data_IF_072432804421
#
_entry.id   IF_072432804421
#
_cell.length_a   1.000
_cell.length_b   1.000
_cell.length_c   1.000
_cell.angle_alpha   90.00
_cell.angle_beta   90.00
_cell.angle_gamma   90.00
#
_symmetry.space_group_name_H-M   'P 1'
#
loop_
_entity.id
_entity.type
_entity.pdbx_description
1 polymer ?
#
# COMPACT_ATOMS: atom_id res chain seq x y z
N UNK A 1 -11.17 -33.54 -8.07
CA UNK A 1 -11.79 -32.86 -8.86
C UNK A 1 -10.35 -32.20 -9.42
N UNK A 2 -9.31 -32.77 -10.38
CA UNK A 2 -8.07 -31.99 -10.76
C UNK A 2 -8.65 -31.06 -11.72
N UNK A 3 -8.96 -29.74 -11.39
CA UNK A 3 -8.70 -28.42 -12.38
C UNK A 3 -7.41 -28.48 -13.15
N UNK A 4 -7.55 -28.65 -14.07
CA UNK A 4 -6.16 -28.72 -14.99
C UNK A 4 -5.99 -26.95 -15.68
N UNK A 5 -5.63 -25.71 -15.00
CA UNK A 5 -5.39 -24.50 -15.28
C UNK A 5 -5.02 -25.06 -16.98
N UNK A 6 -5.54 -24.36 -18.07
CA UNK A 6 -5.03 -23.68 -19.14
C UNK A 6 -3.70 -23.19 -19.08
N UNK A 7 -2.62 -23.24 -20.28
CA UNK A 7 -1.60 -23.22 -20.01
C UNK A 7 -1.58 -21.46 -20.22
N UNK A 8 -0.40 -20.77 -19.27
CA UNK A 8 -0.37 -19.42 -19.17
C UNK A 8 0.25 -19.09 -20.83
N UNK A 9 -0.60 -17.79 -21.29
CA UNK A 9 -0.34 -17.10 -21.97
C UNK A 9 1.22 -16.54 -22.42
N UNK A 10 1.34 -15.90 -21.10
CA UNK A 10 2.41 -14.91 -20.64
C UNK A 10 3.54 -15.45 -20.70
N UNK A 11 4.93 -14.81 -21.22
CA UNK A 11 6.43 -15.07 -21.15
C UNK A 11 6.70 -15.06 -20.01
N UNK A 12 7.02 -16.11 -19.27
CA UNK A 12 8.17 -16.03 -18.05
C UNK A 12 9.56 -15.46 -18.41
N UNK A 13 9.54 -13.69 -17.93
CA UNK A 13 10.83 -12.96 -18.28
C UNK A 13 11.26 -12.84 -17.04
N UNK A 14 10.40 -12.20 -16.12
CA UNK A 14 11.15 -11.71 -15.07
C UNK A 14 11.85 -13.01 -14.29
N UNK A 15 13.04 -12.04 -13.63
CA UNK A 15 14.26 -12.63 -13.28
C UNK A 15 13.71 -12.39 -11.34
N UNK A 16 14.27 -13.31 -10.68
CA UNK A 16 14.10 -12.53 -8.70
C UNK A 16 14.93 -11.64 -8.47
N UNK A 17 16.19 -11.33 -9.30
CA UNK A 17 16.31 -9.81 -9.09
C UNK A 17 15.39 -8.69 -9.83
N UNK A 18 14.75 -8.68 -10.67
CA UNK A 18 13.42 -8.17 -11.75
C UNK A 18 12.52 -7.77 -10.26
N UNK A 19 11.81 -8.99 -10.12
CA UNK A 19 10.81 -9.25 -8.56
C UNK A 19 11.16 -8.74 -7.69
N UNK A 20 12.67 -8.71 -7.24
CA UNK A 20 13.00 -7.79 -5.65
C UNK A 20 13.13 -6.53 -6.14
N UNK A 21 13.61 -5.85 -6.97
CA UNK A 21 13.49 -4.74 -7.22
C UNK A 21 12.22 -3.86 -7.49
N UNK A 22 11.05 -4.68 -7.99
CA UNK A 22 9.86 -4.20 -8.55
C UNK A 22 9.32 -4.12 -7.29
N UNK A 23 8.93 -4.88 -6.39
CA UNK A 23 8.58 -5.46 -5.00
C UNK A 23 9.56 -4.11 -4.22
N UNK A 24 10.25 -4.30 -3.92
CA UNK A 24 11.49 -3.17 -3.03
C UNK A 24 11.01 -1.40 -3.60
N UNK A 25 10.76 -1.18 -4.99
CA UNK A 25 10.36 0.19 -5.22
C UNK A 25 9.17 0.17 -5.05
N UNK A 26 7.89 -0.70 -5.02
CA UNK A 26 6.76 -0.45 -4.88
C UNK A 26 6.44 -0.22 -3.28
N UNK A 27 7.09 -1.50 -2.15
CA UNK A 27 7.20 -1.07 -0.84
C UNK A 27 7.57 0.56 -0.21
N UNK A 28 8.80 0.67 -0.54
CA UNK A 28 9.66 1.77 -0.30
C UNK A 28 9.21 3.29 -1.01
N UNK A 29 7.82 3.35 -0.74
CA UNK A 29 6.85 3.98 -1.37
C UNK A 29 6.59 5.73 -0.15
N UNK A 30 5.45 6.54 -0.61
CA UNK A 30 6.01 7.56 -0.08
C UNK A 30 5.62 7.57 1.75
N UNK A 31 4.79 6.67 1.64
CA UNK A 31 4.45 6.22 3.12
C UNK A 31 4.87 7.08 4.07
N UNK A 32 6.06 6.56 4.46
CA UNK A 32 7.18 7.15 5.50
C UNK A 32 7.40 8.29 5.46
N UNK A 33 7.77 9.05 4.23
CA UNK A 33 7.46 10.45 4.16
C UNK A 33 6.84 11.62 4.53
N UNK A 34 5.25 10.97 4.38
CA UNK A 34 4.61 11.77 5.02
C UNK A 34 4.10 11.01 6.68
N UNK A 35 3.77 9.47 7.14
CA UNK A 35 3.57 8.87 7.75
C UNK A 35 4.28 8.74 9.45
N UNK A 36 5.44 9.06 9.33
CA UNK A 36 6.33 9.30 10.06
C UNK A 36 6.06 10.27 11.39
N UNK A 37 6.06 11.35 11.18
CA UNK A 37 5.29 12.30 12.03
C UNK A 37 4.32 11.59 13.19
N UNK A 38 3.12 11.33 12.43
CA UNK A 38 1.96 11.04 12.53
C UNK A 38 2.38 9.71 13.10
N UNK A 39 3.00 8.81 12.99
CA UNK A 39 3.65 7.65 13.53
C UNK A 39 4.01 8.42 15.40
N UNK A 40 4.62 9.57 15.27
CA UNK A 40 5.53 9.58 16.39
C UNK A 40 4.22 10.03 17.29
N UNK A 41 2.81 10.68 16.70
CA UNK A 41 1.95 11.79 17.84
C UNK A 41 1.24 10.30 18.48
N UNK A 42 1.15 9.26 17.38
CA UNK A 42 0.76 8.01 18.30
C UNK A 42 1.67 7.40 19.37
N UNK A 43 2.28 6.96 18.95
CA UNK A 43 3.44 6.20 19.74
C UNK A 43 4.22 6.92 20.56
N UNK A 44 4.56 8.41 21.11
CA UNK A 44 5.85 8.45 21.37
C UNK A 44 7.01 8.16 20.13
N UNK A 45 8.35 9.00 21.37
CA UNK A 45 9.63 8.96 20.69
C UNK A 45 10.32 7.79 19.51
N UNK A 46 9.90 6.89 20.12
CA UNK A 46 10.84 5.93 19.31
C UNK A 46 9.46 5.07 18.32
N UNK A 47 9.70 5.72 16.94
CA UNK A 47 8.95 5.32 15.61
C UNK A 47 9.61 4.70 14.86
N UNK A 48 10.47 3.84 15.62
CA UNK A 48 11.16 2.53 14.97
C UNK A 48 10.89 1.29 15.81
N UNK A 49 9.55 1.28 16.94
CA UNK A 49 9.31 0.26 16.78
C UNK A 49 7.91 -0.22 16.43
N UNK A 50 7.46 1.02 16.18
CA UNK A 50 6.27 0.36 15.44
C UNK A 50 6.23 0.25 13.69
N UNK A 51 7.19 0.58 13.47
CA UNK A 51 7.43 0.30 11.66
C UNK A 51 7.95 -1.32 11.68
N UNK A 52 9.05 -1.43 12.70
CA UNK A 52 9.44 -2.69 12.93
C UNK A 52 8.30 -4.03 13.35
N UNK A 53 7.38 -3.30 14.33
CA UNK A 53 6.05 -4.67 14.47
C UNK A 53 5.68 -4.79 12.93
N UNK A 54 5.04 -3.20 12.85
CA UNK A 54 4.18 -3.30 11.14
C UNK A 54 4.93 -4.48 10.06
N UNK A 55 6.41 -4.44 9.99
CA UNK A 55 7.49 -5.08 9.09
C UNK A 55 6.99 -6.79 9.84
N UNK A 56 7.10 -6.95 11.08
CA UNK A 56 6.99 -8.38 11.29
C UNK A 56 5.14 -9.11 11.20
N UNK A 57 4.41 -7.95 11.21
CA UNK A 57 2.83 -8.46 10.67
C UNK A 57 2.93 -8.47 9.11
N UNK A 58 3.95 -7.56 8.48
CA UNK A 58 3.88 -8.05 6.97
C UNK A 58 4.12 -9.21 6.07
N UNK A 59 5.45 -9.37 7.17
CA UNK A 59 6.00 -10.68 6.69
C UNK A 59 5.07 -11.82 7.28
N UNK A 60 4.41 -11.98 8.03
CA UNK A 60 3.25 -12.91 8.37
C UNK A 60 2.66 -13.04 6.90
N UNK A 61 2.01 -12.23 6.62
CA UNK A 61 1.22 -11.97 5.48
C UNK A 61 1.78 -12.76 3.98
N UNK A 62 2.79 -11.92 4.06
CA UNK A 62 4.04 -11.95 2.46
C UNK A 62 4.30 -13.68 2.54
N UNK A 63 4.27 -14.79 4.18
CA UNK A 63 4.55 -16.03 3.64
C UNK A 63 2.59 -16.62 3.03
N UNK A 64 2.05 -16.24 3.70
CA UNK A 64 0.83 -16.68 2.53
C UNK A 64 0.64 -16.46 1.14
N UNK A 65 0.91 -14.95 1.10
CA UNK A 65 0.99 -14.53 -0.83
C UNK A 65 1.91 -15.22 -1.48
N UNK A 66 3.59 -15.56 -1.06
CA UNK A 66 4.09 -16.40 -1.27
C UNK A 66 3.99 -17.94 -1.72
N UNK A 67 3.02 -18.42 -0.52
CA UNK A 67 2.62 -19.60 -0.73
C UNK A 67 1.40 -19.75 -2.37
N UNK A 68 0.37 -18.77 -2.07
CA UNK A 68 -0.60 -18.78 -2.85
C UNK A 68 -0.50 -18.41 -4.44
N UNK A 69 1.02 -17.37 -4.44
CA UNK A 69 1.33 -16.77 -5.57
C UNK A 69 2.09 -17.87 -6.45
N UNK A 70 2.95 -19.25 -5.77
CA UNK A 70 3.48 -19.96 -6.22
C UNK A 70 2.65 -21.24 -6.52
N UNK A 71 1.94 -21.65 -5.99
CA UNK A 71 0.92 -22.62 -5.87
C UNK A 71 -0.29 -22.28 -7.25
N UNK A 72 -0.95 -21.43 -7.42
CA UNK A 72 -1.92 -20.71 -8.11
C UNK A 72 -0.73 -19.25 -8.77
N UNK A 73 0.16 -19.31 -9.81
CA UNK A 73 0.96 -18.78 -10.68
C UNK A 73 -0.23 -17.67 -11.43
N UNK A 74 -1.37 -16.94 -11.24
CA UNK A 74 -1.80 -16.21 -12.06
C UNK A 74 -2.76 -14.99 -11.86
N UNK A 75 -2.44 -14.43 -12.74
CA UNK A 75 -3.21 -12.70 -12.35
C UNK A 75 -4.20 -13.02 -12.44
N UNK A 76 -4.85 -11.81 -11.22
CA UNK A 76 -5.79 -12.15 -10.32
C UNK A 76 -5.79 -11.46 -8.75
N UNK A 77 -4.55 -12.27 -8.41
CA UNK A 77 -3.91 -11.79 -7.12
C UNK A 77 -5.49 -12.51 -5.67
N UNK A 78 -5.46 -11.69 -4.83
CA UNK A 78 -6.33 -11.69 -3.96
C UNK A 78 -7.38 -11.91 -4.33
N UNK A 79 -7.93 -11.51 -4.88
CA UNK A 79 -9.59 -12.13 -5.11
C UNK A 79 -9.74 -12.90 -6.05
N UNK A 80 -8.89 -13.54 -6.61
CA UNK A 80 -8.65 -15.07 -7.36
C UNK A 80 -8.40 -15.89 -6.26
N UNK A 81 -7.83 -15.65 -5.37
CA UNK A 81 -7.76 -16.55 -4.10
C UNK A 81 -8.48 -17.14 -3.22
N UNK A 82 -9.57 -15.69 -2.84
CA UNK A 82 -11.04 -15.43 -1.94
C UNK A 82 -11.64 -16.10 -3.37
N UNK A 83 -11.81 -15.96 -4.27
CA UNK A 83 -12.94 -16.50 -5.31
C UNK A 83 -12.54 -18.18 -5.03
N UNK A 84 -11.59 -18.63 -4.82
CA UNK A 84 -11.30 -20.13 -5.61
C UNK A 84 -11.44 -20.56 -3.82
N UNK A 85 -11.03 -19.83 -2.76
CA UNK A 85 -11.42 -20.42 -1.41
C UNK A 85 -13.01 -20.07 -1.04
N UNK A 86 -13.53 -19.18 -1.12
CA UNK A 86 -15.21 -18.73 -0.75
C UNK A 86 -15.60 -19.01 -1.81
N UNK A 87 -15.84 -18.87 -2.95
CA UNK A 87 -16.83 -18.60 -3.69
C UNK A 87 -16.57 -16.81 -4.25
N UNK A 88 -17.54 -16.57 -5.38
CA UNK A 88 -17.47 -15.08 -6.11
C UNK A 88 -17.91 -14.42 -5.04
N UNK A 89 -18.80 -14.59 -4.81
CA UNK A 89 -19.13 -13.70 -3.32
C UNK A 89 -17.82 -12.77 -2.67
N UNK A 90 -16.91 -13.41 -2.14
CA UNK A 90 -16.12 -12.97 -1.59
C UNK A 90 -14.83 -12.41 -2.07
N UNK A 91 -14.61 -13.31 -4.04
CA UNK A 91 -13.80 -12.77 -4.30
C UNK A 91 -13.71 -11.78 -4.84
N UNK A 92 -15.27 -11.20 -5.16
CA UNK A 92 -15.67 -9.67 -5.41
C UNK A 92 -15.25 -8.66 -4.09
N UNK A 93 -15.53 -9.01 -2.94
CA UNK A 93 -15.44 -8.55 -1.89
C UNK A 93 -14.16 -8.37 -1.95
N UNK A 94 -13.12 -8.87 -1.58
CA UNK A 94 -11.98 -8.47 -1.63
C UNK A 94 -11.45 -7.61 -2.76
N UNK A 95 -11.70 -8.43 -4.02
CA UNK A 95 -11.69 -6.97 -5.62
C UNK A 95 -11.87 -5.97 -5.07
N UNK A 96 -12.85 -5.57 -4.42
CA UNK A 96 -14.06 -4.35 -4.34
C UNK A 96 -12.83 -3.76 -3.04
N UNK A 97 -12.64 -4.59 -2.05
CA UNK A 97 -11.39 -3.48 -0.85
C UNK A 97 -10.32 -2.98 -1.42
N UNK A 98 -9.75 -3.84 -2.25
CA UNK A 98 -8.46 -4.01 -3.21
C UNK A 98 -8.97 -2.43 -3.91
N UNK A 99 -9.59 -2.15 -4.47
CA UNK A 99 -10.22 -1.28 -5.05
C UNK A 99 -10.10 -0.15 -4.45
N UNK A 100 -11.26 0.24 -3.31
CA UNK A 100 -11.09 1.33 -2.40
C UNK A 100 -10.22 1.27 -1.31
N UNK A 101 -9.22 0.64 -1.45
CA UNK A 101 -7.66 0.87 -0.92
C UNK A 101 -7.22 1.68 -1.48
N UNK A 102 -7.27 1.69 -2.63
CA UNK A 102 -6.15 2.40 -3.62
C UNK A 102 -6.39 3.85 -3.74
N UNK A 103 -8.22 3.88 -3.89
CA UNK A 103 -8.35 4.92 -4.03
C UNK A 103 -8.28 5.82 -3.00
N UNK A 104 -8.66 5.39 -2.17
CA UNK A 104 -8.21 5.89 -0.62
C UNK A 104 -7.26 6.33 -0.50
N UNK A 105 -6.21 5.68 -0.57
CA UNK A 105 -4.51 5.83 -0.84
C UNK A 105 -4.18 6.86 -1.14
N UNK A 106 -4.59 7.24 -2.72
CA UNK A 106 -4.65 8.64 -3.42
C UNK A 106 -4.77 9.74 -2.70
N UNK A 107 -6.14 9.63 -2.69
CA UNK A 107 -5.79 10.85 -1.67
C UNK A 107 -5.78 11.30 -0.21
N UNK A 108 -5.18 10.29 0.13
CA UNK A 108 -3.91 10.46 1.66
C UNK A 108 -2.97 10.58 1.17
N UNK A 109 -2.25 10.40 0.01
CA UNK A 109 -1.08 11.10 -0.91
C UNK A 109 -1.28 12.62 -1.17
N UNK A 110 -2.65 12.93 -1.89
CA UNK A 110 -2.55 13.87 -2.06
C UNK A 110 -2.64 14.97 -0.96
N UNK A 111 -3.37 14.69 0.18
CA UNK A 111 -2.84 15.69 1.35
C UNK A 111 -1.76 16.00 1.49
N UNK A 112 -0.79 14.72 1.68
CA UNK A 112 1.02 14.55 1.59
C UNK A 112 1.40 15.51 0.81
N UNK A 113 0.98 15.54 -0.17
CA UNK A 113 1.92 16.34 -1.01
C UNK A 113 2.03 17.50 -0.96
N UNK A 114 0.36 18.14 -0.41
CA UNK A 114 -0.22 19.66 -0.05
C UNK A 114 0.15 19.53 1.05
N UNK A 115 1.08 19.05 1.67
CA UNK A 115 1.61 19.47 2.88
C UNK A 115 2.97 19.97 2.98
N UNK A 116 3.79 20.50 4.09
CA UNK A 116 4.86 20.90 4.25
C UNK A 116 6.17 21.24 3.15
N UNK A 117 5.97 20.12 2.77
CA UNK A 117 7.60 19.83 1.37
C UNK A 117 6.60 20.58 0.05
N UNK A 118 5.61 21.19 -0.35
CA UNK A 118 5.27 21.98 -1.09
C UNK A 118 5.41 23.32 -0.73
N UNK A 119 4.95 24.00 0.49
CA UNK A 119 4.97 24.98 1.37
C UNK A 119 6.36 26.32 1.60
N UNK A 120 7.35 24.96 0.84
CA UNK A 120 8.71 25.65 0.35
C UNK A 120 8.40 26.20 -1.00
N UNK A 121 7.71 25.92 -1.64
CA UNK A 121 7.55 26.53 -3.31
C UNK A 121 6.33 27.37 -3.72
N UNK A 122 5.15 27.05 -2.99
CA UNK A 122 3.78 27.81 -3.23
C UNK A 122 2.83 27.81 -2.11
N UNK A 123 2.09 28.90 -1.53
CA UNK A 123 1.61 28.85 0.02
C UNK A 123 0.11 29.03 -0.90
N UNK A 124 -0.64 27.78 -1.22
CA UNK A 124 -1.94 27.70 -1.62
C UNK A 124 -2.59 27.25 -0.63
N UNK A 125 -4.09 27.47 -0.49
CA UNK A 125 -4.68 26.17 0.30
C UNK A 125 -4.97 24.54 0.04
N UNK A 126 -4.26 24.55 1.07
CA UNK A 126 -4.34 22.47 0.78
C UNK A 126 -5.34 22.15 -0.21
N UNK A 127 -7.15 22.43 0.14
CA UNK A 127 -8.04 21.32 -0.64
C UNK A 127 -7.78 21.91 -2.49
N UNK A 128 -7.44 23.75 -2.61
CA UNK A 128 -6.66 23.89 -4.35
C UNK A 128 -5.83 23.49 -4.49
N UNK A 129 -4.62 22.93 -4.31
CA UNK A 129 -3.46 21.73 -4.09
C UNK A 129 -3.85 20.42 -4.31
N UNK A 130 -4.68 20.32 -3.35
CA UNK A 130 -5.31 18.91 -3.86
C UNK A 130 -6.00 18.15 -5.16
N UNK A 131 -6.60 19.52 -5.67
CA UNK A 131 -7.60 19.06 -7.12
C UNK A 131 -7.06 19.47 -7.80
N UNK A 132 -5.87 20.41 -7.99
CA UNK A 132 -4.92 20.31 -9.30
C UNK A 132 -3.97 19.28 -9.94
N UNK A 133 -3.84 18.73 -7.95
CA UNK A 133 -2.81 17.68 -8.18
C UNK A 133 -3.23 16.56 -8.65
N UNK A 134 -4.48 16.26 -7.83
CA UNK A 134 -5.41 15.11 -8.74
C UNK A 134 -5.36 15.22 -10.30
N UNK A 135 -6.44 16.46 -10.41
CA UNK A 135 -6.10 16.63 -12.11
C UNK A 135 -5.03 16.34 -12.97
N UNK A 136 -4.51 16.70 -12.34
CA UNK A 136 -2.96 16.92 -13.09
C UNK A 136 -2.13 14.99 -13.09
N UNK A 137 -2.80 14.25 -12.01
CA UNK A 137 -2.42 12.63 -12.28
C UNK A 137 -3.23 12.13 -13.07
N UNK A 138 -4.55 12.70 -13.14
CA UNK A 138 -5.42 12.24 -14.25
C UNK A 138 -4.87 12.51 -15.58
N UNK A 139 -4.87 13.36 -15.67
CA UNK A 139 -4.18 13.87 -17.17
C UNK A 139 -3.07 12.96 -17.59
N UNK A 140 -1.96 12.47 -16.64
CA UNK A 140 -0.94 11.78 -16.78
C UNK A 140 -1.46 10.60 -17.14
N UNK A 141 -2.25 10.09 -15.82
CA UNK A 141 -2.49 8.34 -16.35
C UNK A 141 -3.32 8.45 -17.19
N UNK A 142 -4.22 9.39 -18.12
CA UNK A 142 -4.70 9.25 -19.52
C UNK A 142 -4.15 9.02 -20.70
N UNK A 143 -2.71 9.45 -20.23
CA UNK A 143 -1.56 9.47 -21.38
C UNK A 143 -0.92 7.77 -21.43
N UNK A 144 -1.48 7.59 -20.28
CA UNK A 144 -0.74 5.62 -20.83
C UNK A 144 0.14 5.08 -19.64
N UNK A 145 0.30 3.57 -19.88
CA UNK A 145 1.72 3.28 -19.22
C UNK A 145 2.84 3.44 -19.80
N UNK A 146 2.84 3.45 -20.47
CA UNK A 146 4.67 3.00 -21.34
C UNK A 146 5.33 4.43 -20.76
N UNK A 147 4.63 5.67 -20.81
CA UNK A 147 5.29 6.59 -20.73
C UNK A 147 5.80 6.93 -19.09
N UNK A 148 5.01 6.36 -18.43
CA UNK A 148 5.12 6.50 -16.68
C UNK A 148 5.62 5.31 -15.95
N UNK A 149 6.12 4.17 -17.06
CA UNK A 149 7.28 3.15 -16.59
C UNK A 149 8.67 4.03 -16.12
N UNK A 150 8.94 4.75 -17.82
CA UNK A 150 9.91 5.07 -17.65
C UNK A 150 10.73 6.34 -16.22
N UNK A 151 9.72 6.92 -16.14
CA UNK A 151 9.34 8.37 -15.48
C UNK A 151 9.20 7.53 -13.96
N UNK A 152 8.52 6.28 -14.13
CA UNK A 152 8.47 5.58 -12.35
C UNK A 152 10.10 5.14 -12.12
N UNK A 153 10.77 4.60 -12.67
CA UNK A 153 12.28 4.12 -12.90
C UNK A 153 13.05 5.31 -11.90
N UNK A 154 12.63 6.29 -12.68
CA UNK A 154 13.30 8.14 -12.32
C UNK A 154 12.65 8.06 -10.96
N UNK A 155 11.64 8.47 -11.07
CA UNK A 155 10.98 8.28 -9.40
C UNK A 155 11.97 7.57 -8.02
N UNK A 156 11.61 6.10 -8.35
CA UNK A 156 11.94 5.31 -7.39
C UNK A 156 13.46 5.41 -6.93
N UNK A 157 14.05 5.57 -8.01
CA UNK A 157 15.77 5.80 -7.73
C UNK A 157 15.97 7.18 -6.38
N UNK A 158 15.21 8.59 -7.25
CA UNK A 158 14.57 9.37 -6.14
C UNK A 158 14.50 9.30 -4.83
N UNK A 159 13.47 8.26 -4.69
CA UNK A 159 12.88 8.42 -3.88
C UNK A 159 13.52 7.20 -2.49
N UNK A 160 14.38 6.59 -3.19
CA UNK A 160 15.68 5.17 -2.61
C UNK A 160 16.77 6.33 -1.76
N UNK A 161 17.15 6.60 -2.94
CA UNK A 161 18.10 8.39 -2.81
C UNK A 161 17.91 9.20 -1.55
N UNK A 162 16.62 9.53 -1.48
CA UNK A 162 16.27 10.24 -0.11
C UNK A 162 16.04 9.82 1.24
N UNK A 163 15.67 8.09 1.21
CA UNK A 163 15.70 7.75 2.68
C UNK A 163 17.13 7.98 2.94
N UNK A 164 17.73 6.85 2.34
CA UNK A 164 19.06 7.28 2.12
C UNK A 164 20.08 8.19 2.79
N UNK A 165 19.57 9.16 2.05
CA UNK A 165 19.97 10.64 2.23
C UNK A 165 19.60 11.00 3.67
N UNK A 166 18.39 10.76 3.99
CA UNK A 166 18.25 11.23 5.16
C UNK A 166 18.67 10.41 6.44
N UNK A 167 18.83 8.94 6.09
CA UNK A 167 19.53 7.81 7.06
C UNK A 167 20.85 8.73 7.49
N UNK A 168 21.82 8.82 6.22
CA UNK A 168 23.33 9.28 6.23
C UNK A 168 23.19 10.35 6.82
N UNK A 169 22.34 11.74 6.85
CA UNK A 169 22.14 12.65 7.20
C UNK A 169 21.95 12.94 9.20
N UNK A 170 21.20 11.58 9.41
CA UNK A 170 21.02 11.58 10.59
C UNK A 170 21.48 11.30 11.53
N UNK A 171 22.73 10.39 10.67
CA UNK A 171 23.85 9.99 11.51
C UNK A 171 25.08 10.67 11.66
N UNK A 172 24.98 11.66 10.53
CA UNK A 172 25.65 12.92 10.74
C UNK A 172 25.45 13.82 11.72
N UNK A 173 24.11 14.15 12.23
CA UNK A 173 23.38 14.89 12.94
C UNK A 173 23.80 14.16 14.52
N UNK A 174 23.95 12.69 14.44
CA UNK A 174 23.64 12.09 15.59
C UNK A 174 25.56 12.09 16.24
N UNK A 175 26.36 11.82 15.54
CA UNK A 175 27.63 12.12 15.39
C UNK A 175 28.13 13.23 15.88
N UNK A 176 28.07 14.26 15.77
CA UNK A 176 28.19 15.23 16.44
C UNK A 176 27.40 15.77 17.16
N UNK A 177 26.55 14.96 18.00
CA UNK A 177 25.81 15.47 19.37
C UNK A 177 25.55 16.64 19.02
N UNK A 178 25.22 17.36 20.70
CA UNK A 178 24.77 18.55 20.74
C UNK A 178 23.16 18.50 21.44
N UNK A 179 22.31 19.79 21.98
CA UNK A 179 21.34 19.51 22.86
C UNK A 179 20.21 19.04 21.93
N UNK A 180 20.30 18.61 20.80
CA UNK A 180 19.31 18.35 19.51
C UNK A 180 19.26 17.28 19.67
N UNK A 181 20.31 16.18 19.90
CA UNK A 181 19.87 14.63 19.81
C UNK A 181 19.89 13.89 21.37
N UNK A 182 19.02 13.42 21.27
CA UNK A 182 18.48 12.46 22.06
C UNK A 182 18.24 11.13 22.18
N UNK A 183 18.99 10.39 22.93
CA UNK A 183 19.04 8.83 22.93
C UNK A 183 18.36 8.46 23.52
N UNK A 184 17.62 9.66 24.48
CA UNK A 184 16.28 8.13 25.14
C UNK A 184 15.12 8.31 24.37
N UNK A 185 14.60 9.27 23.72
CA UNK A 185 13.43 9.13 22.54
C UNK A 185 13.18 8.00 22.18
N UNK A 186 14.93 7.09 21.79
CA UNK A 186 14.42 6.12 20.95
C UNK A 186 13.92 4.78 22.14
N UNK A 187 13.48 5.12 23.35
CA UNK A 187 12.44 4.40 24.01
C UNK A 187 11.41 4.55 24.37
N UNK A 188 10.93 6.11 24.03
CA UNK A 188 10.24 6.93 24.85
C UNK A 188 8.78 6.48 23.77
N UNK A 189 8.29 4.93 24.71
CA UNK A 189 6.87 4.88 24.36
C UNK A 189 5.75 4.69 25.01
N UNK A 190 4.60 5.07 24.20
CA UNK A 190 3.33 5.92 24.78
C UNK A 190 3.15 7.24 24.86
N UNK A 191 2.07 7.44 25.07
CA UNK A 191 1.44 9.25 25.13
C UNK A 191 0.69 8.61 26.40
N UNK A 192 0.49 10.29 27.18
CA UNK A 192 -0.61 10.35 28.50
C UNK A 192 -1.44 9.91 28.29
N UNK A 193 -2.52 9.44 27.02
CA UNK A 193 -3.76 8.62 27.20
C UNK A 193 -3.59 7.19 27.29
N UNK A 194 -2.02 6.58 26.22
CA UNK A 194 -2.08 5.21 25.88
C UNK A 194 -0.80 4.90 26.03
N UNK A 195 -0.90 3.77 26.91
CA UNK A 195 0.48 2.77 27.55
C UNK A 195 0.80 2.25 26.42
N UNK A 196 2.52 2.25 26.79
CA UNK A 196 3.25 1.65 25.45
C UNK A 196 2.61 0.23 24.75
N UNK A 197 2.19 -0.92 25.12
CA UNK A 197 1.89 -1.75 24.32
C UNK A 197 0.78 -1.07 23.24
N UNK A 198 -0.51 -0.52 24.02
CA UNK A 198 -1.56 0.52 23.15
C UNK A 198 -0.83 1.01 22.21
N UNK A 199 -0.14 1.94 22.51
CA UNK A 199 0.86 3.21 21.54
C UNK A 199 0.97 2.66 20.41
N UNK A 200 1.95 1.01 20.46
CA UNK A 200 2.89 0.55 20.01
C UNK A 200 1.65 -0.14 18.95
N UNK A 201 0.91 -1.07 18.96
CA UNK A 201 -0.01 -1.31 18.01
C UNK A 201 -1.10 -0.27 17.46
N UNK A 202 -1.74 0.55 17.68
CA UNK A 202 -1.80 1.56 17.04
C UNK A 202 -1.23 2.35 16.31
N UNK A 203 0.36 2.52 16.26
CA UNK A 203 0.85 3.41 15.68
C UNK A 203 1.42 2.32 14.70
N UNK A 204 1.19 1.00 14.79
CA UNK A 204 1.27 0.09 14.22
C UNK A 204 0.09 -0.28 12.94
N UNK A 205 -1.07 0.25 13.29
CA UNK A 205 -2.31 0.11 11.97
C UNK A 205 -1.24 1.39 10.86
N UNK A 206 -0.44 2.59 11.07
CA UNK A 206 -0.39 3.55 10.37
C UNK A 206 1.12 3.31 9.76
N UNK A 207 1.69 2.71 10.45
CA UNK A 207 3.48 2.48 10.14
C UNK A 207 2.77 0.88 9.02
N UNK A 208 1.71 -0.02 9.24
CA UNK A 208 1.73 -0.76 8.51
C UNK A 208 1.27 -0.30 6.55
N UNK A 209 0.92 1.15 6.34
CA UNK A 209 0.53 1.65 5.46
C UNK A 209 2.28 1.84 4.95
N UNK A 210 3.13 2.16 5.37
CA UNK A 210 4.58 2.35 4.80
C UNK A 210 5.24 0.76 3.92
N UNK A 211 4.46 -0.44 4.57
CA UNK A 211 4.80 -1.25 3.92
C UNK A 211 3.48 -2.11 2.84
N UNK A 212 2.58 -1.40 2.81
CA UNK A 212 1.58 -2.00 1.19
C UNK A 212 2.44 -1.70 -0.15
N UNK A 213 2.10 -2.62 -1.12
CA UNK A 213 2.62 -2.50 -2.52
C UNK A 213 3.33 -3.94 -2.44
N UNK A 214 3.79 -4.84 -1.78
CA UNK A 214 4.01 -6.13 -1.94
C UNK A 214 2.85 -7.26 -1.97
N UNK A 215 1.81 -6.90 -2.04
CA UNK A 215 0.80 -7.78 -2.15
C UNK A 215 0.54 -7.78 -3.96
N UNK A 216 0.73 -6.80 -5.03
CA UNK A 216 0.36 -6.44 -6.05
C UNK A 216 1.32 -7.19 -6.97
N UNK A 217 2.64 -7.73 -6.02
CA UNK A 217 3.47 -8.70 -6.46
C UNK A 217 3.04 -10.23 -7.20
N UNK A 218 1.60 -10.07 -6.78
CA UNK A 218 1.28 -11.28 -7.37
C UNK A 218 0.79 -11.79 -8.48
N UNK A 219 0.27 -10.86 -8.86
CA UNK A 219 0.08 -9.93 -10.50
C UNK A 219 0.99 -10.05 -11.42
N UNK A 220 2.49 -10.45 -11.10
CA UNK A 220 3.88 -10.62 -11.78
C UNK A 220 4.30 -12.15 -11.72
N UNK A 221 3.54 -12.93 -10.83
CA UNK A 221 4.08 -14.10 -10.60
C UNK A 221 4.22 -15.09 -11.42
N UNK A 222 3.05 -14.54 -12.39
CA UNK A 222 2.83 -15.59 -13.52
C UNK A 222 4.21 -15.43 -14.87
N UNK A 223 4.82 -14.17 -14.34
CA UNK A 223 5.60 -13.91 -15.99
C UNK A 223 6.74 -14.11 -15.08
N UNK A 224 7.01 -14.61 -13.91
CA UNK A 224 7.95 -14.83 -13.01
C UNK A 224 9.19 -16.30 -13.38
N UNK A 225 10.10 -16.39 -13.35
CA UNK A 225 11.00 -17.62 -13.56
C UNK A 225 11.16 -18.02 -12.67
N UNK A 226 10.81 -19.57 -12.80
CA UNK A 226 10.62 -19.94 -11.45
C UNK A 226 10.47 -19.90 -10.17
N UNK A 227 8.91 -19.64 -10.61
CA UNK A 227 8.37 -18.56 -8.82
C UNK A 227 8.35 -19.18 -7.82
N UNK A 228 8.23 -20.69 -8.06
CA UNK A 228 8.21 -21.48 -6.48
C UNK A 228 9.83 -21.17 -5.74
N UNK A 229 10.89 -20.62 -6.27
CA UNK A 229 12.28 -19.77 -5.49
C UNK A 229 12.00 -18.99 -5.68
N UNK A 230 11.72 -18.12 -7.05
CA UNK A 230 12.33 -16.66 -6.75
C UNK A 230 11.39 -15.96 -6.25
N UNK A 231 9.75 -16.24 -6.35
CA UNK A 231 9.11 -15.38 -5.77
C UNK A 231 8.80 -14.99 -4.19
N UNK A 232 9.31 -16.04 -3.44
CA UNK A 232 9.61 -16.05 -1.89
C UNK A 232 10.60 -15.33 -1.36
N UNK A 233 11.81 -15.50 -2.27
CA UNK A 233 13.47 -14.95 -1.88
C UNK A 233 13.51 -13.45 -2.19
N UNK A 234 12.61 -12.85 -3.50
CA UNK A 234 12.35 -11.41 -3.69
C UNK A 234 11.42 -10.62 -3.11
N UNK A 235 10.30 -11.60 -2.26
CA UNK A 235 9.14 -10.87 -1.29
C UNK A 235 9.74 -10.46 -0.36
N UNK A 236 10.31 -11.52 0.95
CA UNK A 236 10.94 -11.45 1.69
C UNK A 236 12.10 -10.61 1.81
N UNK A 237 13.33 -10.88 0.86
CA UNK A 237 14.31 -9.55 0.60
C UNK A 237 13.73 -8.42 0.58
N UNK A 238 13.22 -8.26 -0.55
CA UNK A 238 12.64 -6.61 -0.46
C UNK A 238 11.94 -6.15 0.99
N UNK A 239 11.26 -6.85 1.46
CA UNK A 239 10.17 -6.52 2.56
C UNK A 239 11.42 -6.60 3.70
N UNK A 240 12.44 -7.27 4.38
CA UNK A 240 13.45 -6.95 5.24
C UNK A 240 14.20 -5.50 4.60
N UNK A 241 14.57 -5.77 3.40
CA UNK A 241 15.43 -4.33 3.23
C UNK A 241 14.66 -3.25 3.66
N UNK A 242 13.20 -2.88 2.88
CA UNK A 242 12.35 -1.94 3.11
C UNK A 242 12.32 -2.02 4.65
N UNK A 243 12.16 -2.64 5.90
CA UNK A 243 12.05 -2.97 6.99
C UNK A 243 13.13 -2.02 7.39
N UNK A 244 14.33 -2.77 7.05
CA UNK A 244 15.78 -2.23 7.31
C UNK A 244 15.67 -0.48 7.52
N UNK A 245 15.40 -0.20 6.47
CA UNK A 245 15.22 1.29 5.64
C UNK A 245 14.40 1.76 6.61
N UNK A 246 13.49 2.12 7.04
CA UNK A 246 12.73 2.05 7.63
C UNK A 246 12.68 2.23 9.21
N UNK A 247 13.33 1.17 9.75
CA UNK A 247 13.51 1.41 11.08
C UNK A 247 14.59 2.36 11.42
N UNK A 248 15.77 2.42 10.35
CA UNK A 248 16.83 3.40 10.05
C UNK A 248 16.41 4.61 10.17
N UNK A 249 15.47 4.88 9.30
CA UNK A 249 14.94 6.12 8.89
C UNK A 249 13.60 6.81 10.44
N UNK A 250 13.01 5.65 10.89
CA UNK A 250 12.41 5.88 12.37
C UNK A 250 13.52 6.46 13.75
N UNK A 251 14.31 5.53 13.63
CA UNK A 251 15.99 6.26 14.94
C UNK A 251 16.38 7.14 14.34
N UNK A 252 16.87 8.08 13.44
CA UNK A 252 17.34 9.11 12.98
C UNK A 252 16.32 9.80 13.50
N UNK A 253 15.33 10.16 12.60
CA UNK A 253 13.93 10.45 13.18
C UNK A 253 14.03 10.76 14.65
N UNK A 254 13.72 9.73 15.37
CA UNK A 254 13.80 9.73 16.74
C UNK A 254 14.75 10.59 17.57
N UNK A 255 15.98 10.19 17.44
CA UNK A 255 17.07 10.48 18.14
C UNK A 255 17.53 12.32 17.69
N UNK A 256 16.97 12.77 16.31
CA UNK A 256 17.53 14.02 16.19
C UNK A 256 16.74 14.72 16.02
N UNK A 257 15.23 14.75 16.47
CA UNK A 257 14.11 15.99 16.30
C UNK A 257 13.24 15.21 17.66
N UNK A 258 12.73 16.52 18.38
CA UNK A 258 11.73 15.83 19.24
C UNK A 258 10.81 15.82 18.60
N UNK A 259 9.67 14.66 19.63
CA UNK A 259 8.58 14.07 18.83
C UNK A 259 7.48 14.89 18.96
N UNK A 260 7.17 16.13 20.00
CA UNK A 260 6.36 17.02 19.54
C UNK A 260 6.80 17.76 18.04
N UNK A 261 7.58 18.25 17.99
CA UNK A 261 7.75 18.59 16.49
C UNK A 261 7.75 17.65 15.19
N UNK A 262 7.88 16.67 15.33
CA UNK A 262 7.84 15.17 14.45
C UNK A 262 6.40 15.33 14.37
N UNK A 263 5.40 15.04 15.57
CA UNK A 263 4.06 14.76 15.52
C UNK A 263 3.34 15.77 14.91
N UNK A 264 3.51 17.21 14.97
CA UNK A 264 3.30 18.30 14.27
C UNK A 264 3.27 18.69 12.90
N UNK A 265 4.39 18.19 12.06
CA UNK A 265 5.04 18.13 11.03
C UNK A 265 4.44 17.56 10.12
N UNK A 266 3.88 18.08 8.81
CA UNK A 266 3.56 17.59 7.89
C UNK A 266 4.79 16.86 6.77
N UNK A 267 5.78 16.82 7.01
CA UNK A 267 6.95 16.52 6.55
C UNK A 267 8.50 16.75 7.74
N UNK A 268 7.86 15.02 8.13
CA UNK A 268 8.84 15.05 9.18
C UNK A 268 9.91 14.82 8.97
N UNK A 269 10.31 14.10 7.87
CA UNK A 269 11.68 13.69 7.23
C UNK A 269 12.31 15.32 6.96
N UNK A 270 11.70 15.84 6.52
CA UNK A 270 12.71 17.54 6.11
C UNK A 270 13.76 18.00 7.66
N UNK A 271 12.57 17.68 8.42
CA UNK A 271 13.03 18.14 9.73
C UNK A 271 14.44 17.76 10.04
N UNK A 272 14.96 16.45 9.72
CA UNK A 272 15.85 15.80 9.94
C UNK A 272 16.87 16.26 9.08
N UNK A 273 16.86 16.75 7.86
CA UNK A 273 17.32 17.39 7.00
C UNK A 273 17.90 19.00 7.19
N UNK A 274 16.94 19.87 7.91
CA UNK A 274 17.20 20.70 8.36
C UNK A 274 18.10 20.90 9.75
N UNK A 275 18.10 20.30 10.40
CA UNK A 275 19.20 19.83 11.71
C UNK A 275 20.22 19.66 11.60
N UNK A 276 20.42 18.31 10.06
CA UNK A 276 21.50 18.50 9.15
C UNK A 276 22.37 19.86 9.06
N UNK A 277 22.01 20.82 8.01
CA UNK A 277 22.08 21.80 7.85
C UNK A 277 23.21 22.06 6.51
N UNK A 278 23.24 20.44 6.22
CA UNK A 278 24.28 20.38 4.77
C UNK A 278 23.21 20.36 3.73
N UNK A 279 22.15 20.35 3.09
CA UNK A 279 21.75 20.88 2.16
C UNK A 279 20.29 21.92 2.31
N UNK A 280 19.90 22.67 1.18
CA UNK A 280 18.70 23.50 1.47
C UNK A 280 17.67 22.37 1.66
N UNK A 281 16.31 22.95 2.41
CA UNK A 281 15.43 22.49 3.10
C UNK A 281 14.47 22.24 1.34
N UNK A 282 14.87 23.05 0.59
CA UNK A 282 14.13 23.15 -1.17
C UNK A 282 14.25 21.67 -1.56
N UNK A 283 15.70 21.14 -2.05
CA UNK A 283 16.20 19.92 -2.35
C UNK A 283 15.36 18.72 -2.03
N UNK A 284 15.44 19.04 -0.40
CA UNK A 284 14.97 17.65 0.07
C UNK A 284 13.39 17.82 -0.45
N UNK A 285 13.03 18.66 -0.25
CA UNK A 285 11.35 18.70 -0.47
C UNK A 285 10.44 18.38 -1.85
N UNK A 286 11.66 18.49 -3.19
CA UNK A 286 11.57 18.18 -4.03
C UNK A 286 11.60 16.50 -4.72
N UNK A 287 12.66 15.84 -4.01
CA UNK A 287 13.08 14.59 -3.30
C UNK A 287 11.50 13.83 -3.53
N UNK A 288 10.89 14.65 -1.90
CA UNK A 288 9.84 14.35 -1.17
C UNK A 288 8.70 14.16 -2.11
N UNK A 289 8.39 15.29 -2.62
CA UNK A 289 7.33 15.64 -3.83
C UNK A 289 7.39 14.55 -4.60
N UNK A 290 8.14 14.26 -5.20
CA UNK A 290 8.45 13.32 -6.52
C UNK A 290 8.20 11.68 -6.06
N UNK A 291 8.46 11.64 -4.85
CA UNK A 291 8.25 10.55 -4.65
C UNK A 291 6.96 10.31 -4.16
N UNK A 292 6.02 11.46 -3.58
CA UNK A 292 4.85 11.34 -3.53
C UNK A 292 3.75 11.14 -4.36
N UNK A 293 4.26 12.24 -5.45
CA UNK A 293 3.64 12.19 -6.76
C UNK A 293 3.76 10.80 -7.44
N UNK A 294 4.65 10.22 -7.41
CA UNK A 294 5.15 8.80 -7.80
C UNK A 294 4.05 7.52 -7.43
N UNK A 295 4.15 7.88 -5.67
CA UNK A 295 3.06 6.49 -5.58
C UNK A 295 1.84 6.82 -5.89
N UNK A 296 1.28 8.63 -5.47
CA UNK A 296 -0.09 8.62 -6.05
C UNK A 296 -0.64 8.20 -7.29
N UNK A 297 0.31 8.80 -8.70
CA UNK A 297 -0.08 8.20 -9.70
C UNK A 297 0.62 6.47 -10.23
N UNK A 298 0.88 6.11 -10.03
CA UNK A 298 1.10 4.57 -9.77
C UNK A 298 -0.18 3.82 -9.00
N UNK A 299 -0.83 3.70 -8.10
CA UNK A 299 -2.06 3.43 -7.03
C UNK A 299 -3.20 3.96 -7.71
N UNK A 300 -2.81 5.53 -8.28
CA UNK A 300 -4.15 6.06 -9.14
C UNK A 300 -4.17 4.64 -10.37
N UNK A 301 -3.11 4.66 -10.86
CA UNK A 301 -3.31 3.59 -12.32
C UNK A 301 -3.70 2.25 -12.19
N UNK A 302 -3.53 2.00 -11.26
CA UNK A 302 -4.06 0.20 -10.52
C UNK A 302 -5.12 0.53 -10.25
N UNK A 303 -5.65 1.55 -9.73
CA UNK A 303 -7.43 1.43 -9.07
C UNK A 303 -7.86 1.92 -9.95
N UNK A 304 -7.81 2.37 -11.02
CA UNK A 304 -8.45 3.25 -12.43
C UNK A 304 -8.34 1.35 -13.52
N UNK A 305 -7.06 0.83 -13.57
CA UNK A 305 -7.98 -0.48 -13.87
C UNK A 305 -8.03 -1.51 -13.71
N UNK A 306 -8.17 -1.86 -12.40
CA UNK A 306 -8.85 -2.58 -11.37
C UNK A 306 -10.34 -2.27 -11.15
N UNK A 307 -11.13 -1.03 -11.48
CA UNK A 307 -11.94 -0.57 -11.61
C UNK A 307 -12.12 -0.79 -13.10
N UNK A 308 -11.57 -0.82 -14.25
CA UNK A 308 -11.85 -1.08 -15.56
C UNK A 308 -12.41 -2.56 -15.58
N UNK A 309 -11.30 -3.61 -15.19
CA UNK A 309 -11.34 -5.08 -14.90
C UNK A 309 -12.43 -5.73 -14.51
N UNK A 310 -12.95 -5.33 -13.43
CA UNK A 310 -14.14 -5.49 -12.68
C UNK A 310 -15.25 -5.11 -13.19
N UNK A 311 -15.41 -3.44 -14.33
CA UNK A 311 -16.59 -3.24 -15.06
C UNK A 311 -16.56 -4.22 -15.70
N UNK A 312 -15.36 -4.98 -16.59
CA UNK A 312 -15.68 -5.89 -17.94
C UNK A 312 -16.14 -7.42 -17.57
N UNK A 313 -15.92 -7.59 -16.36
CA UNK A 313 -16.09 -8.81 -15.90
C UNK A 313 -18.05 -8.39 -15.18
N UNK A 314 -18.50 -7.32 -15.56
CA UNK A 314 -19.91 -7.20 -14.56
C UNK A 314 -20.15 -6.88 -13.89
N UNK A 315 -18.58 -7.15 -12.86
CA UNK A 315 -19.21 -6.72 -11.57
C UNK A 315 -19.15 -5.16 -11.07
N UNK A 316 -19.17 -4.32 -12.04
CA UNK A 316 -19.14 -3.11 -11.71
C UNK A 316 -19.79 -2.24 -12.97
N UNK A 317 -20.38 -1.09 -12.45
CA UNK A 317 -21.12 -0.34 -13.94
C UNK A 317 -20.18 -0.41 -15.15
N UNK A 318 -20.81 -1.23 -16.59
CA UNK A 318 -20.35 -0.99 -17.61
C UNK A 318 -19.50 0.04 -18.21
N UNK A 319 -20.25 1.21 -17.68
CA UNK A 319 -19.80 3.10 -17.75
C UNK A 319 -18.46 2.84 -17.87
N UNK A 320 -17.57 2.32 -16.34
CA UNK A 320 -16.22 2.14 -16.25
C UNK A 320 -15.41 1.24 -17.46
N UNK A 321 -15.87 0.65 -17.83
CA UNK A 321 -15.05 -0.51 -19.22
C UNK A 321 -15.10 0.49 -20.33
N UNK A 322 -15.56 1.98 -20.35
CA UNK A 322 -15.04 2.82 -21.65
C UNK A 322 -13.63 3.10 -21.53
N UNK A 323 -13.24 2.96 -22.82
CA UNK A 323 -11.64 2.96 -23.14
C UNK A 323 -11.48 4.37 -24.42
N UNK A 324 -10.73 5.11 -24.14
CA UNK A 324 -10.33 6.28 -25.23
C UNK A 324 -9.30 5.53 -26.19
N UNK A 325 -10.40 6.06 -27.49
CA UNK A 325 -9.70 5.74 -29.14
C UNK A 325 -8.53 6.30 -29.27
N UNK A 326 -7.08 5.29 -29.58
CA UNK A 326 -6.60 6.09 -29.59
C UNK A 326 -5.03 5.77 -28.54
N UNK A 327 -5.77 5.62 -27.29
CA UNK A 327 -4.39 5.72 -26.04
C UNK A 327 -5.05 4.56 -25.64
N UNK A 328 -5.92 3.58 -25.67
CA UNK A 328 -6.56 2.48 -25.08
C UNK A 328 -6.73 2.90 -23.82
N UNK A 329 -6.68 3.71 -22.82
CA UNK A 329 -7.11 4.27 -21.83
C UNK A 329 -8.32 4.08 -20.98
N UNK A 330 -8.74 3.29 -20.00
CA UNK A 330 -10.09 3.41 -19.20
C UNK A 330 -10.18 5.03 -18.45
N UNK A 331 -10.51 6.11 -19.17
CA UNK A 331 -10.98 7.01 -19.15
C UNK A 331 -12.10 7.76 -18.14
N UNK A 332 -13.22 6.70 -17.67
CA UNK A 332 -14.00 6.82 -17.00
C UNK A 332 -13.86 6.29 -15.81
N UNK A 333 -12.86 5.25 -16.10
CA UNK A 333 -12.84 4.79 -14.83
C UNK A 333 -11.69 5.61 -13.64
N UNK A 334 -10.65 6.22 -14.89
CA UNK A 334 -9.72 7.00 -13.91
C UNK A 334 -10.60 8.56 -13.54
N UNK A 335 -11.20 8.88 -13.96
CA UNK A 335 -12.17 10.03 -13.64
C UNK A 335 -12.70 9.82 -12.51
N UNK A 336 -13.39 8.64 -12.64
CA UNK A 336 -14.74 8.05 -11.45
C UNK A 336 -13.83 7.76 -9.81
N UNK A 337 -12.67 7.47 -9.92
CA UNK A 337 -11.49 6.92 -8.85
C UNK A 337 -11.05 7.98 -8.74
N UNK A 338 -10.23 8.97 -9.34
CA UNK A 338 -10.00 10.47 -9.19
C UNK A 338 -10.91 11.03 -8.32
N UNK A 339 -11.65 11.43 -8.92
CA UNK A 339 -13.09 12.05 -8.22
C UNK A 339 -13.64 11.97 -7.24
N UNK A 340 -13.68 10.20 -6.75
CA UNK A 340 -13.94 9.94 -5.92
C UNK A 340 -12.74 10.01 -4.45
N UNK A 341 -11.38 9.54 -5.03
CA UNK A 341 -10.46 10.13 -3.99
C UNK A 341 -10.10 11.27 -3.80
N UNK A 342 -10.20 12.74 -4.53
CA UNK A 342 -10.82 14.01 -4.29
C UNK A 342 -11.64 14.42 -3.02
N UNK A 343 -12.50 13.71 -3.32
CA UNK A 343 -14.05 13.97 -2.43
C UNK A 343 -13.47 13.34 -0.72
N UNK A 344 -12.73 12.38 -0.60
CA UNK A 344 -12.44 11.72 0.72
C UNK A 344 -11.06 12.74 1.01
N UNK A 345 -10.29 13.22 -0.03
CA UNK A 345 -9.30 14.23 0.17
C UNK A 345 -10.09 15.40 0.88
N UNK A 346 -11.02 15.96 0.32
CA UNK A 346 -11.86 17.00 0.82
C UNK A 346 -12.74 16.70 2.19
N UNK A 347 -12.53 15.14 2.38
CA UNK A 347 -13.55 15.26 3.98
C UNK A 347 -12.54 14.81 4.95
N UNK A 348 -11.66 14.24 4.74
CA UNK A 348 -10.58 13.63 5.65
C UNK A 348 -9.39 14.06 5.99
N UNK A 349 -8.66 13.42 7.15
CA UNK A 349 -7.27 13.78 7.26
C UNK A 349 -6.47 12.60 7.03
N UNK A 350 -5.32 12.95 6.88
CA UNK A 350 -3.92 11.97 6.24
C UNK A 350 -4.29 10.72 6.95
N UNK A 351 -4.56 11.03 8.14
CA UNK A 351 -4.14 9.78 9.63
C UNK A 351 -5.19 8.51 8.82
N UNK A 352 -6.66 9.21 8.66
CA UNK A 352 -7.99 8.76 8.91
C UNK A 352 -7.60 7.73 7.24
N UNK A 353 -7.63 8.68 6.53
CA UNK A 353 -7.76 7.99 5.31
C UNK A 353 -6.48 6.88 5.22
N UNK A 354 -5.60 7.03 5.58
CA UNK A 354 -4.16 6.19 5.65
C UNK A 354 -4.42 5.02 6.34
N UNK A 355 -5.29 5.13 7.53
CA UNK A 355 -5.66 4.28 8.34
C UNK A 355 -7.19 3.49 7.73
N UNK A 356 -7.75 3.94 6.78
CA UNK A 356 -8.81 3.31 6.55
C UNK A 356 -8.26 2.55 5.21
N UNK A 357 -7.21 3.17 4.29
CA UNK A 357 -6.40 2.11 3.32
C UNK A 357 -6.21 0.82 4.20
N UNK A 358 -5.40 1.03 5.04
CA UNK A 358 -4.78 -0.42 5.92
C UNK A 358 -6.25 -1.06 6.31
N UNK A 359 -6.90 -0.60 6.98
CA UNK A 359 -8.43 -1.28 7.25
C UNK A 359 -9.11 -2.18 6.22
N UNK A 360 -9.26 -1.64 5.45
CA UNK A 360 -9.26 -2.34 4.23
C UNK A 360 -8.36 -3.53 3.74
N UNK A 361 -7.76 -3.16 3.96
CA UNK A 361 -6.34 -3.77 3.36
C UNK A 361 -6.21 -5.06 4.49
N UNK A 362 -6.84 -4.91 5.80
CA UNK A 362 -6.29 -5.90 6.62
C UNK A 362 -7.36 -6.88 6.67
N UNK A 363 -8.55 -6.60 5.93
CA UNK A 363 -10.05 -7.31 5.29
C UNK A 363 -9.34 -8.42 4.26
N UNK A 364 -8.80 -8.12 3.23
CA UNK A 364 -7.97 -8.70 2.24
C UNK A 364 -6.83 -9.68 2.68
N UNK A 365 -6.00 -8.96 3.72
CA UNK A 365 -4.61 -9.80 4.25
C UNK A 365 -5.75 -11.00 4.90
N UNK A 366 -6.73 -10.94 5.55
CA UNK A 366 -7.31 -12.10 6.36
C UNK A 366 -7.71 -12.91 5.84
N UNK A 367 -8.76 -12.86 4.50
CA UNK A 367 -9.10 -13.46 3.38
C UNK A 367 -8.19 -13.86 2.69
N UNK A 368 -6.92 -13.40 2.28
CA UNK A 368 -5.72 -14.05 2.02
C UNK A 368 -4.68 -15.15 2.82
N UNK A 369 -4.91 -15.11 4.11
CA UNK A 369 -4.68 -15.87 5.37
C UNK A 369 -5.11 -17.11 5.33
N UNK A 370 -6.72 -16.77 5.41
CA UNK A 370 -7.49 -17.58 5.64
C UNK A 370 -7.29 -18.78 4.11
N UNK A 371 -7.20 -18.00 2.89
CA UNK A 371 -7.68 -18.89 1.57
C UNK A 371 -6.21 -19.61 1.87
N UNK A 372 -5.06 -19.26 2.11
CA UNK A 372 -3.96 -20.65 2.14
C UNK A 372 -4.38 -22.29 3.40
N UNK A 373 -5.08 -21.36 4.55
CA UNK A 373 -6.01 -22.69 5.37
C UNK A 373 -6.34 -23.86 4.61
N UNK A 374 -7.46 -23.09 3.61
CA UNK A 374 -8.61 -23.86 2.66
C UNK A 374 -8.28 -24.60 1.67
N UNK A 375 -7.28 -23.54 0.96
CA UNK A 375 -6.69 -24.40 -0.19
C UNK A 375 -5.50 -25.10 -0.40
N UNK A 376 -4.88 -25.11 0.90
CA UNK A 376 -3.62 -26.58 1.46
C UNK A 376 -4.69 -27.93 1.25
N UNK A 377 -5.86 -28.27 1.55
CA UNK A 377 -6.32 -28.95 1.07
C UNK A 377 -6.50 -29.93 -0.54
N UNK A 378 -6.36 -28.50 -1.80
CA UNK A 378 -6.47 -28.94 -2.91
C UNK A 378 -4.81 -28.97 -3.04
N UNK A 379 -4.72 -30.31 -3.90
CA UNK A 379 -3.00 -31.11 -4.48
C UNK A 379 -2.70 -30.38 -5.72
N UNK A 380 -1.43 -29.75 -6.23
CA UNK A 380 -0.68 -29.11 -6.91
C UNK A 380 -0.19 -29.76 -7.57
N UNK A 381 0.07 -30.41 -8.80
CA UNK A 381 0.80 -30.49 -9.76
C UNK A 381 2.17 -30.62 -10.31
N UNK A 382 2.69 -29.29 -9.21
CA UNK A 382 3.96 -28.60 -9.66
C UNK A 382 4.30 -28.64 -8.32
N UNK A 383 5.65 -28.33 -7.88
CA UNK A 383 6.10 -27.86 -7.02
C UNK A 383 6.12 -26.50 -6.57
N UNK A 384 5.93 -26.16 -5.39
CA UNK A 384 4.93 -24.65 -4.78
C UNK A 384 5.88 -24.69 -3.47
N UNK A 385 5.93 -22.83 -3.48
CA UNK A 385 6.89 -22.75 -1.63
C UNK A 385 5.78 -22.94 -0.81
N UNK A 386 5.99 -23.41 0.11
CA UNK A 386 4.83 -24.05 1.55
C UNK A 386 5.64 -23.51 2.52
N UNK A 387 4.85 -22.19 3.55
CA UNK A 387 4.93 -21.68 4.63
C UNK A 387 4.66 -22.64 5.95
N UNK A 388 4.70 -22.68 7.13
CA UNK A 388 4.32 -23.58 8.39
C UNK A 388 2.79 -23.32 8.66
N UNK A 389 2.03 -23.66 8.77
CA UNK A 389 0.76 -23.96 9.26
C UNK A 389 0.36 -22.43 10.63
N UNK A 390 1.54 -22.44 11.15
CA UNK A 390 1.45 -21.53 12.20
C UNK A 390 1.76 -19.90 11.59
N UNK A 391 2.48 -19.90 10.50
CA UNK A 391 2.61 -18.07 9.70
C UNK A 391 0.90 -17.69 8.94
N UNK A 392 0.02 -18.50 8.67
CA UNK A 392 -1.27 -17.93 8.13
C UNK A 392 -1.91 -17.63 9.26
N UNK A 393 -2.06 -18.51 10.25
CA UNK A 393 -2.60 -18.78 11.42
C UNK A 393 -2.27 -17.06 12.25
N UNK A 394 -0.63 -17.02 12.84
CA UNK A 394 -0.72 -15.77 13.45
C UNK A 394 -0.87 -14.53 12.20
N UNK A 395 -0.90 -14.75 11.39
CA UNK A 395 -0.98 -13.53 10.26
C UNK A 395 -2.59 -13.30 10.03
N UNK A 396 -3.23 -14.11 10.30
CA UNK A 396 -4.75 -14.09 10.08
C UNK A 396 -4.96 -13.02 11.82
N UNK A 397 -4.23 -13.64 12.80
CA UNK A 397 -4.70 -13.47 14.29
C UNK A 397 -3.93 -11.91 14.15
N UNK A 398 -3.23 -11.91 13.99
CA UNK A 398 -2.14 -10.56 13.94
C UNK A 398 -3.20 -9.02 12.78
N UNK A 399 -3.89 -9.38 11.61
CA UNK A 399 -5.07 -9.22 11.05
C UNK A 399 -5.87 -8.17 11.69
N UNK A 400 -6.66 -9.24 12.67
CA UNK A 400 -7.25 -9.05 13.69
C UNK A 400 -7.48 -8.26 14.70
N UNK A 401 -5.70 -8.18 15.07
CA UNK A 401 -5.19 -7.35 15.92
C UNK A 401 -5.48 -6.22 15.58
N UNK A 402 -5.10 -6.04 15.11
CA UNK A 402 -4.88 -4.67 13.83
C UNK A 402 -6.07 -4.05 13.82
N UNK A 403 -7.29 -4.83 13.41
CA UNK A 403 -8.29 -4.30 13.13
C UNK A 403 -9.03 -3.83 14.42
N UNK A 404 -8.62 -4.35 15.76
CA UNK A 404 -9.43 -3.81 17.02
C UNK A 404 -8.43 -2.59 17.48
N UNK A 405 -7.37 -2.15 17.00
CA UNK A 405 -6.83 -0.93 17.09
C UNK A 405 -7.25 0.44 16.44
N UNK A 406 -8.03 -0.14 15.39
CA UNK A 406 -8.41 1.17 14.63
C UNK A 406 -9.24 2.07 15.28
N UNK A 407 -9.40 3.17 14.87
CA UNK A 407 -9.88 4.22 15.87
C UNK A 407 -11.04 4.60 15.36
N UNK A 408 -12.02 4.94 16.09
CA UNK A 408 -13.87 5.13 15.41
C UNK A 408 -14.24 5.99 14.32
N UNK A 409 -13.25 6.78 14.49
CA UNK A 409 -13.19 8.05 12.93
C UNK A 409 -13.05 7.66 11.78
N UNK A 410 -12.41 6.13 11.43
CA UNK A 410 -11.82 5.73 10.67
C UNK A 410 -12.95 5.10 9.98
N UNK A 411 -13.85 3.98 11.05
CA UNK A 411 -14.93 3.35 10.41
C UNK A 411 -15.57 4.20 10.51
N UNK A 412 -15.58 5.36 10.23
CA UNK A 412 -17.15 6.32 9.39
C UNK A 412 -16.93 5.86 7.67
N UNK A 413 -15.20 5.76 7.40
CA UNK A 413 -14.97 5.37 6.13
C UNK A 413 -15.35 4.15 5.49
N UNK A 414 -14.77 3.18 6.70
CA UNK A 414 -14.33 1.77 6.50
C UNK A 414 -15.71 0.91 6.13
N UNK A 415 -16.78 1.26 7.14
CA UNK A 415 -17.96 0.54 7.23
C UNK A 415 -18.95 1.51 5.64
N UNK A 416 -19.00 2.64 4.95
CA UNK A 416 -19.55 2.33 3.64
C UNK A 416 -18.98 1.72 2.88
N UNK A 417 -17.41 1.95 2.77
CA UNK A 417 -16.81 0.89 1.93
C UNK A 417 -17.46 -0.67 1.91
N UNK A 418 -17.15 -1.28 3.52
CA UNK A 418 -17.44 -2.77 3.48
C UNK A 418 -19.01 -2.99 3.43
N UNK A 419 -19.60 -2.18 3.29
CA UNK A 419 -21.12 -1.83 2.89
C UNK A 419 -21.77 -2.05 1.99
N UNK A 420 -21.08 -0.95 0.73
CA UNK A 420 -21.10 -1.06 -0.52
C UNK A 420 -20.47 -2.23 -1.69
N UNK A 421 -19.46 -2.77 -0.89
CA UNK A 421 -18.40 -3.83 -1.15
C UNK A 421 -19.32 -4.86 -1.36
N UNK A 422 -20.12 -5.44 0.04
CA UNK A 422 -21.13 -6.24 0.35
C UNK A 422 -22.18 -6.53 -0.35
N UNK A 423 -22.77 -5.13 -0.73
CA UNK A 423 -23.85 -4.97 -1.63
C UNK A 423 -23.51 -5.53 -3.13
N UNK A 424 -22.75 -4.86 -3.69
CA UNK A 424 -21.73 -4.95 -4.79
C UNK A 424 -21.66 -6.34 -5.45
N UNK A 425 -21.57 -7.40 -4.28
CA UNK A 425 -21.21 -8.47 -4.45
C UNK A 425 -22.42 -9.25 -4.53
N UNK A 426 -23.34 -8.65 -3.81
CA UNK A 426 -24.50 -9.85 -3.82
C UNK A 426 -24.95 -9.56 -4.75
N UNK A 427 -25.16 -8.34 -5.49
CA UNK A 427 -26.40 -8.18 -6.89
C UNK A 427 -25.17 -8.77 -7.86
N UNK A 428 -23.98 -9.05 -7.89
CA UNK A 428 -23.39 -9.55 -8.85
C UNK A 428 -23.26 -11.10 -8.72
N UNK A 429 -24.04 -11.77 -7.81
CA UNK A 429 -23.99 -13.30 -7.74
C UNK A 429 -25.24 -13.38 -8.21
N UNK A 430 -26.40 -12.24 -7.63
CA UNK A 430 -27.83 -12.07 -7.93
C UNK A 430 -27.52 -12.78 -9.45
N UNK A 431 -27.34 -11.39 -10.05
CA UNK A 431 -26.86 -11.71 -11.71
C UNK A 431 -26.67 -12.82 -12.26
N UNK A 432 -25.64 -13.36 -12.18
CA UNK A 432 -24.98 -14.14 -12.54
C UNK A 432 -25.76 -15.60 -12.17
N UNK A 433 -26.41 -15.92 -11.30
CA UNK A 433 -27.05 -16.76 -10.66
C UNK A 433 -28.87 -16.83 -11.96
N UNK A 434 -28.94 -15.05 -12.11
CA UNK A 434 -30.06 -15.40 -12.93
C UNK A 434 -29.76 -15.67 -14.55
N UNK A 435 -28.70 -15.56 -15.25
CA UNK A 435 -28.33 -15.72 -16.51
C UNK A 435 -28.03 -17.19 -16.79
N UNK A 436 -27.48 -17.55 -15.73
CA UNK A 436 -27.57 -19.37 -15.64
C UNK A 436 -28.83 -19.81 -15.35
N UNK A 437 -29.71 -19.21 -14.79
CA UNK A 437 -31.35 -19.99 -14.68
C UNK A 437 -32.13 -19.40 -16.37
N UNK A 438 -31.72 -18.66 -16.73
CA UNK A 438 -32.13 -18.15 -18.09
C UNK A 438 -31.81 -19.01 -19.46
N UNK A 439 -30.65 -19.93 -19.41
CA UNK A 439 -30.21 -20.73 -20.43
C UNK A 439 -29.38 -20.19 -21.61
N UNK A 440 -29.01 -18.96 -21.30
CA UNK A 440 -27.74 -17.97 -22.09
C UNK A 440 -26.48 -18.67 -22.08
N UNK A 441 -26.15 -19.44 -21.86
CA UNK A 441 -24.91 -19.88 -21.85
C UNK A 441 -24.00 -19.53 -23.52
N UNK A 442 -23.38 -17.80 -23.18
CA UNK A 442 -21.90 -17.46 -24.08
C UNK A 442 -21.02 -18.23 -24.20
#
# INVERSE_FOLDING_TARGET
MTVTDPPTSLRRSVTTTGLFFFILGDVLGAGVYVLAGRIAGITGGAVWVPLVAALLLALLTAGSYAELATKYPRAGGSSHYATRAFGPFFGFLVGFCMLAAGIVSVGALALGFAGDYLSHFVTLPTMVVVVIFLALLAALNTRGISESMGVNRVATIIEVGGLLLVILLGFVVMGRGGDQVDFGRLTELGTPDKGPVAAVLAGSVLAFYSYVGFETSVNVAEETKNPARSYPRALFGALLVAGVVYALVGVVASATVPTAELAESSAPLLQVVEKAGFIPPVVFSVIALVAVANGALLTGIMSSRLAYGMAKDGLLPGALSRILPGRRTPWVAIIATTLLSMLLALTGTIEVLASTMVLLLLVVFSAVNLSVLVLRRETADHEYFRVPVVLPVLGLASCLLLVTQVEAEVWRYGIPFLALGALFAGIAVWLRRSREGTGEAT
#
